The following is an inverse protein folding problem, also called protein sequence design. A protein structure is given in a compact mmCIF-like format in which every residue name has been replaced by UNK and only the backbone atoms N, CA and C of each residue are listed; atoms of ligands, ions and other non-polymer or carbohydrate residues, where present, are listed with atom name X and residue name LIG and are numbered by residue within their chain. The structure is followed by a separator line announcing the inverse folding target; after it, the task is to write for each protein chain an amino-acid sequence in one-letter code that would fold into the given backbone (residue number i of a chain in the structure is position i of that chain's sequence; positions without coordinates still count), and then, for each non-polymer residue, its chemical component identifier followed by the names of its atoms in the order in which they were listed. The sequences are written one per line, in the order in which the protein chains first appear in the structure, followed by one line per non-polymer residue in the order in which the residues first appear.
data_IF_896887890489
#
_entry.id   IF_896887890489
#
_cell.length_a   1.000
_cell.length_b   1.000
_cell.length_c   1.000
_cell.angle_alpha   90.00
_cell.angle_beta   90.00
_cell.angle_gamma   90.00
#
_symmetry.space_group_name_H-M   'P 1'
#
loop_
_entity.id
_entity.type
_entity.pdbx_description
1 polymer ?
#
# COMPACT_ATOMS: atom_id res chain seq x y z
N UNK A 1 -24.58 -61.45 8.75
CA UNK A 1 -23.62 -60.24 9.12
C UNK A 1 -23.47 -59.45 7.98
N UNK A 2 -23.13 -58.23 7.66
CA UNK A 2 -22.65 -57.22 6.91
C UNK A 2 -21.73 -56.29 7.51
N UNK A 3 -20.59 -56.25 7.48
CA UNK A 3 -19.78 -55.18 8.23
C UNK A 3 -19.85 -54.03 7.15
N UNK A 4 -20.68 -52.73 7.80
CA UNK A 4 -20.35 -51.41 7.04
C UNK A 4 -19.00 -50.94 7.63
N UNK A 5 -18.59 -50.78 6.40
CA UNK A 5 -17.14 -49.68 6.24
C UNK A 5 -17.31 -48.32 6.48
N UNK A 6 -17.19 -47.64 7.61
CA UNK A 6 -17.38 -46.06 7.80
C UNK A 6 -16.20 -45.53 6.78
N UNK A 7 -16.84 -45.42 6.33
CA UNK A 7 -15.16 -44.06 5.47
C UNK A 7 -15.56 -42.71 5.73
N UNK A 8 -14.77 -42.80 7.14
CA UNK A 8 -14.73 -41.03 7.66
C UNK A 8 -14.50 -40.35 6.67
N UNK A 9 -14.72 -39.74 5.68
CA UNK A 9 -13.85 -38.76 5.14
C UNK A 9 -13.79 -37.93 5.88
N UNK A 10 -12.38 -37.30 6.25
CA UNK A 10 -11.54 -36.30 6.85
C UNK A 10 -11.85 -35.21 5.95
N UNK A 11 -13.11 -34.25 5.68
CA UNK A 11 -13.48 -33.13 5.89
C UNK A 11 -12.36 -32.27 6.34
N UNK A 12 -10.50 -32.22 6.05
CA UNK A 12 -10.58 -30.72 6.53
C UNK A 12 -10.98 -29.89 6.14
N UNK A 13 -12.09 -29.18 6.94
CA UNK A 13 -12.34 -28.03 7.01
C UNK A 13 -11.07 -26.79 7.41
N UNK A 14 -10.33 -26.83 6.02
CA UNK A 14 -10.06 -24.88 5.69
C UNK A 14 -10.77 -23.97 6.54
N UNK A 15 -10.30 -23.66 7.37
CA UNK A 15 -10.71 -22.37 8.19
C UNK A 15 -10.31 -21.26 7.25
N UNK A 16 -11.36 -20.81 6.42
CA UNK A 16 -11.05 -19.66 5.68
C UNK A 16 -11.29 -18.69 6.50
N UNK A 17 -9.95 -18.01 6.93
CA UNK A 17 -9.94 -16.77 7.87
C UNK A 17 -10.62 -15.89 6.84
N UNK A 18 -11.76 -15.32 7.56
CA UNK A 18 -12.01 -13.73 6.88
C UNK A 18 -11.41 -12.86 7.38
N UNK A 19 -11.32 -12.29 6.16
CA UNK A 19 -10.07 -11.35 5.92
C UNK A 19 -10.75 -10.12 6.97
N UNK A 20 -10.47 -9.35 7.96
CA UNK A 20 -11.04 -8.17 8.25
C UNK A 20 -10.73 -6.99 7.75
N UNK A 21 -11.70 -5.56 7.03
CA UNK A 21 -11.38 -4.68 6.40
C UNK A 21 -11.31 -3.52 7.64
N UNK A 22 -10.43 -2.93 7.85
CA UNK A 22 -10.66 -1.27 8.41
C UNK A 22 -10.60 -0.25 7.62
N UNK A 23 -11.38 0.79 8.06
CA UNK A 23 -11.36 1.55 7.32
C UNK A 23 -10.87 2.89 8.14
N UNK A 24 -10.52 3.80 7.28
CA UNK A 24 -9.73 5.13 8.19
C UNK A 24 -9.54 6.41 7.10
N UNK A 25 -10.22 7.62 7.34
CA UNK A 25 -10.27 8.89 6.72
C UNK A 25 -9.46 9.79 7.47
N UNK A 26 -8.67 10.07 6.42
CA UNK A 26 -7.09 10.95 6.40
C UNK A 26 -7.66 12.12 5.82
N UNK A 27 -7.74 13.25 7.01
CA UNK A 27 -8.07 14.99 5.89
C UNK A 27 -6.95 15.41 4.74
N UNK A 28 -7.67 15.87 3.61
CA UNK A 28 -7.26 16.26 2.43
C UNK A 28 -6.21 16.82 2.71
N UNK A 29 -5.02 16.58 1.87
CA UNK A 29 -3.73 16.88 1.75
C UNK A 29 -2.79 17.03 3.00
N UNK A 30 -3.31 16.35 4.39
CA UNK A 30 -2.84 16.21 5.61
C UNK A 30 -1.67 15.38 5.57
N UNK A 31 -0.29 15.18 5.31
CA UNK A 31 0.64 14.19 5.22
C UNK A 31 0.94 13.63 6.90
N UNK A 32 0.95 14.14 7.81
CA UNK A 32 1.52 13.93 8.98
C UNK A 32 0.19 12.71 9.16
N UNK A 33 -1.01 13.42 9.37
CA UNK A 33 -2.12 12.32 9.59
C UNK A 33 -1.84 10.88 8.29
N UNK A 34 -1.81 11.35 7.28
CA UNK A 34 -1.56 9.78 6.12
C UNK A 34 -0.33 9.37 6.74
N UNK A 35 0.71 9.40 7.04
CA UNK A 35 2.05 8.64 7.42
C UNK A 35 1.51 8.05 8.88
N UNK A 36 0.80 8.29 9.83
CA UNK A 36 0.64 8.27 11.22
C UNK A 36 -0.65 6.86 10.73
N UNK A 37 -1.38 7.22 9.69
CA UNK A 37 -2.69 5.85 9.67
C UNK A 37 -2.02 4.50 8.69
N UNK A 38 -0.54 5.48 8.06
CA UNK A 38 0.15 4.28 7.31
C UNK A 38 0.89 3.16 8.27
N UNK A 39 1.52 4.36 9.12
CA UNK A 39 2.25 3.75 10.46
C UNK A 39 1.59 2.66 11.08
N UNK A 40 0.18 2.55 11.45
CA UNK A 40 -0.78 2.14 12.00
C UNK A 40 -0.96 0.75 10.95
N UNK A 41 -1.57 0.99 10.02
CA UNK A 41 -1.48 -0.25 8.95
C UNK A 41 -0.38 -1.04 8.37
N UNK A 42 0.13 -0.65 8.10
CA UNK A 42 1.98 -0.74 7.88
C UNK A 42 2.10 -2.14 8.80
N UNK A 43 1.90 -2.24 10.34
CA UNK A 43 3.04 -3.04 11.45
C UNK A 43 1.29 -3.93 12.11
N UNK A 44 -0.11 -3.92 11.06
CA UNK A 44 -1.51 -3.96 11.67
C UNK A 44 -1.14 -6.05 11.53
N UNK A 45 -2.11 -6.49 11.84
CA UNK A 45 -2.35 -7.97 11.98
C UNK A 45 -2.58 -7.95 10.01
N UNK A 46 -1.73 -9.30 9.63
CA UNK A 46 -1.41 -9.32 8.50
C UNK A 46 -3.10 -9.96 7.73
N UNK A 47 -4.16 -10.53 8.46
CA UNK A 47 -5.62 -10.78 8.31
C UNK A 47 -6.39 -9.21 8.12
N UNK A 48 -5.90 -8.51 8.45
CA UNK A 48 -6.56 -7.00 8.07
C UNK A 48 -6.14 -6.38 7.06
N UNK A 49 -7.41 -6.15 6.27
CA UNK A 49 -6.89 -5.26 5.10
C UNK A 49 -7.21 -4.12 5.84
N UNK A 50 -6.27 -2.70 5.55
CA UNK A 50 -6.74 -1.60 5.74
C UNK A 50 -6.75 -0.87 4.51
N UNK A 51 -8.00 0.17 4.48
CA UNK A 51 -8.41 0.93 3.12
C UNK A 51 -8.50 2.94 3.88
N UNK A 52 -7.55 3.42 3.33
CA UNK A 52 -6.91 4.44 3.56
C UNK A 52 -7.83 5.61 2.88
N UNK A 53 -8.85 6.33 3.00
CA UNK A 53 -9.45 7.26 2.04
C UNK A 53 -9.36 8.53 2.23
N UNK A 54 -9.05 9.35 1.15
CA UNK A 54 -8.30 10.16 1.22
C UNK A 54 -7.97 11.37 0.07
N UNK A 55 -8.26 12.81 -0.22
CA UNK A 55 -7.96 13.50 -1.45
C UNK A 55 -6.97 14.46 -0.90
N UNK A 56 -6.73 15.13 -2.37
CA UNK A 56 -5.68 16.70 -2.48
C UNK A 56 -4.67 16.17 -2.45
N UNK A 57 -3.49 16.99 -2.60
CA UNK A 57 -2.16 17.32 -2.82
C UNK A 57 -1.68 17.05 -1.29
N UNK A 58 -0.63 16.15 -1.04
CA UNK A 58 0.24 15.53 -0.15
C UNK A 58 1.75 16.51 -0.63
N UNK A 59 2.46 17.11 -0.07
CA UNK A 59 3.56 17.73 -0.22
C UNK A 59 4.85 16.81 0.56
N UNK A 60 5.41 16.18 -0.39
CA UNK A 60 6.55 16.09 -0.03
C UNK A 60 8.29 16.51 0.06
N UNK A 61 8.01 17.20 1.05
CA UNK A 61 9.26 18.82 1.01
C UNK A 61 10.52 17.53 2.01
N UNK A 62 10.23 16.96 2.57
CA UNK A 62 11.29 16.34 3.67
C UNK A 62 11.73 15.04 2.55
N UNK A 63 13.11 14.36 3.21
CA UNK A 63 13.41 12.95 2.76
C UNK A 63 12.93 11.89 3.16
N UNK A 64 11.67 12.02 3.51
CA UNK A 64 11.17 10.90 4.21
C UNK A 64 10.18 10.39 3.45
N UNK A 65 9.85 8.85 3.32
CA UNK A 65 8.44 8.63 2.07
C UNK A 65 7.55 8.04 3.14
N UNK A 66 6.61 7.14 3.14
CA UNK A 66 5.71 6.87 3.97
C UNK A 66 6.11 5.32 4.23
N UNK A 67 5.83 5.07 5.55
CA UNK A 67 6.23 3.56 6.18
C UNK A 67 6.27 2.31 5.49
N UNK A 68 7.13 1.76 5.83
CA UNK A 68 7.51 0.19 4.63
C UNK A 68 5.99 -0.28 5.11
N UNK A 69 5.39 -1.28 4.04
CA UNK A 69 4.49 -2.05 3.86
C UNK A 69 4.67 -3.75 4.38
N UNK A 70 3.90 -3.81 5.34
CA UNK A 70 4.21 -5.53 5.61
C UNK A 70 3.07 -6.18 5.42
N UNK A 71 1.97 -5.41 5.97
CA UNK A 71 0.25 -6.24 5.57
C UNK A 71 -0.22 -5.82 4.25
N UNK A 72 -1.68 -5.98 3.81
CA UNK A 72 -2.43 -5.68 3.12
C UNK A 72 -3.31 -4.08 3.35
N UNK A 73 -2.46 -2.93 2.34
CA UNK A 73 -2.55 -1.11 2.11
C UNK A 73 -3.61 -1.25 0.98
N UNK A 74 -4.71 -0.30 1.31
CA UNK A 74 -5.21 0.25 0.08
C UNK A 74 -5.33 1.96 0.16
N UNK A 75 -4.79 2.50 -0.50
CA UNK A 75 -4.89 3.83 -0.54
C UNK A 75 -6.05 4.09 -1.48
N UNK A 76 -7.09 5.05 -1.27
CA UNK A 76 -8.22 5.20 -2.16
C UNK A 76 -8.64 6.74 -2.15
N UNK A 77 -8.10 7.62 -3.59
CA UNK A 77 -8.56 8.72 -4.01
C UNK A 77 -9.98 8.92 -4.50
N UNK A 78 -10.51 7.77 -4.43
CA UNK A 78 -12.46 7.74 -4.80
C UNK A 78 -13.23 9.13 -4.20
N UNK A 79 -13.77 9.53 -4.79
CA UNK A 79 -13.94 10.15 -5.64
C UNK A 79 -12.79 11.01 -6.72
N UNK A 80 -12.14 12.12 -5.69
CA UNK A 80 -10.83 12.98 -5.69
C UNK A 80 -9.67 12.47 -5.92
N UNK A 81 -8.71 12.72 -7.13
CA UNK A 81 -7.60 12.00 -7.10
C UNK A 81 -6.70 12.95 -6.07
N UNK A 82 -5.60 11.70 -5.38
CA UNK A 82 -4.51 11.93 -4.66
C UNK A 82 -3.13 12.69 -5.27
N UNK A 83 -2.79 13.84 -5.30
CA UNK A 83 -1.64 14.14 -5.58
C UNK A 83 -0.71 14.05 -4.68
N UNK A 84 0.21 13.18 -4.94
CA UNK A 84 1.77 13.45 -4.26
C UNK A 84 2.49 13.78 -4.77
N UNK A 85 3.01 14.98 -4.12
CA UNK A 85 4.32 16.12 -4.76
C UNK A 85 5.26 15.72 -4.10
N UNK A 86 6.41 15.93 -4.79
CA UNK A 86 8.10 16.25 -4.10
C UNK A 86 8.29 17.50 -4.26
N UNK A 87 8.77 18.27 -3.73
CA UNK A 87 9.26 19.79 -3.69
C UNK A 87 10.43 19.26 -2.76
N UNK A 88 11.22 20.16 -2.99
CA UNK A 88 12.67 20.81 -2.55
C UNK A 88 13.86 19.39 -3.19
N UNK A 89 13.56 18.66 -1.27
CA UNK A 89 14.54 17.46 -1.42
C UNK A 89 14.10 16.10 -1.74
N UNK A 90 12.67 16.01 -1.24
CA UNK A 90 11.80 14.87 -1.27
C UNK A 90 12.75 13.63 -1.27
N UNK A 91 11.43 12.67 -0.91
CA UNK A 91 11.93 11.22 -0.67
C UNK A 91 12.61 11.03 -1.77
N UNK A 92 13.80 10.44 -2.28
CA UNK A 92 14.14 9.50 -3.23
C UNK A 92 13.60 8.16 -3.14
N UNK A 93 12.69 7.39 -2.37
CA UNK A 93 12.24 6.51 -2.13
C UNK A 93 10.55 7.23 -1.46
N UNK A 94 9.45 6.48 -2.08
CA UNK A 94 8.27 6.86 -1.27
C UNK A 94 7.84 5.80 -0.59
N UNK A 95 8.42 4.38 -0.88
CA UNK A 95 7.79 3.40 0.04
C UNK A 95 8.25 2.03 -0.58
N UNK A 96 8.25 1.36 0.66
CA UNK A 96 9.01 -0.48 0.41
C UNK A 96 7.77 -1.23 0.82
N UNK A 97 7.85 -2.10 -0.31
CA UNK A 97 6.60 -3.00 0.17
C UNK A 97 7.54 -4.38 0.45
N UNK A 98 7.61 -5.19 1.54
CA UNK A 98 8.28 -6.60 2.07
C UNK A 98 7.45 -7.19 1.51
N UNK A 99 7.82 -8.64 1.39
CA UNK A 99 7.69 -9.49 0.67
C UNK A 99 6.23 -10.35 0.71
N UNK A 100 5.70 -10.21 2.05
CA UNK A 100 4.48 -10.27 2.74
C UNK A 100 3.47 -9.32 2.24
N UNK A 101 4.01 -8.02 2.18
CA UNK A 101 3.39 -6.50 2.17
C UNK A 101 2.18 -6.64 0.61
N UNK A 102 1.27 -6.50 1.02
CA UNK A 102 0.26 -5.31 -0.32
C UNK A 102 -0.06 -4.44 -0.24
N UNK A 103 0.55 -3.41 -1.32
CA UNK A 103 0.20 -2.14 -1.34
C UNK A 103 -0.65 -1.97 -3.06
N UNK A 104 -1.98 -1.42 -2.63
CA UNK A 104 -2.47 -1.14 -3.44
C UNK A 104 -2.92 0.41 -3.50
N UNK A 105 -2.44 1.28 -4.78
CA UNK A 105 -2.98 3.03 -4.93
C UNK A 105 -3.88 2.70 -5.90
N UNK A 106 -4.95 3.38 -5.67
CA UNK A 106 -5.90 4.13 -6.47
C UNK A 106 -6.34 5.23 -6.55
N UNK A 107 -6.52 5.97 -7.88
CA UNK A 107 -6.92 7.39 -8.68
C UNK A 107 -5.73 8.20 -7.90
N UNK A 108 -4.11 7.87 -8.17
CA UNK A 108 -2.99 8.74 -7.60
C UNK A 108 -1.67 9.30 -8.52
N UNK A 109 -1.96 10.66 -8.48
CA UNK A 109 -0.98 10.91 -9.71
C UNK A 109 0.49 11.74 -8.55
N UNK A 110 1.65 11.14 -9.36
CA UNK A 110 2.27 11.53 -8.62
C UNK A 110 3.44 12.51 -9.29
N UNK A 111 3.80 13.28 -8.95
CA UNK A 111 4.34 14.41 -9.77
C UNK A 111 5.74 15.11 -8.76
N UNK A 112 6.29 15.55 -10.09
CA UNK A 112 8.02 16.41 -9.84
C UNK A 112 8.96 15.61 -8.89
N UNK A 113 8.64 14.11 -8.73
CA UNK A 113 9.76 13.15 -7.57
C UNK A 113 10.93 13.35 -8.53
N UNK A 114 12.09 13.43 -8.23
CA UNK A 114 13.32 13.07 -8.89
C UNK A 114 14.29 12.24 -8.22
N UNK A 115 14.24 10.71 -8.42
CA UNK A 115 14.89 9.70 -8.05
C UNK A 115 16.44 9.91 -8.42
N UNK A 116 17.17 8.80 -7.06
CA UNK A 116 18.63 8.62 -7.39
C UNK A 116 18.66 7.19 -7.75
N UNK A 117 19.51 6.79 -9.23
CA UNK A 117 19.14 5.85 -10.15
C UNK A 117 19.26 4.50 -8.83
N UNK A 118 19.48 4.60 -7.56
CA UNK A 118 19.83 3.56 -6.93
C UNK A 118 18.46 2.66 -6.10
N UNK A 119 17.37 2.76 -6.21
CA UNK A 119 16.36 2.71 -5.15
C UNK A 119 14.61 2.36 -5.52
N UNK A 120 14.49 3.47 -6.81
CA UNK A 120 13.52 3.75 -7.29
C UNK A 120 12.21 4.08 -6.58
N UNK A 121 11.58 4.93 -6.53
CA UNK A 121 10.29 5.30 -6.19
C UNK A 121 9.32 4.60 -5.15
N UNK A 122 8.72 3.26 -5.52
CA UNK A 122 8.46 2.44 -5.00
C UNK A 122 9.98 0.95 -5.13
N UNK A 123 10.26 0.72 -4.14
CA UNK A 123 10.84 -0.91 -4.00
C UNK A 123 10.08 -2.00 -3.39
N UNK A 124 9.55 -2.67 -4.59
CA UNK A 124 9.09 -3.73 -4.67
C UNK A 124 9.36 -5.56 -4.11
N UNK A 125 9.00 -6.15 -3.15
CA UNK A 125 9.85 -6.93 -2.54
C UNK A 125 7.92 -8.36 -2.96
N UNK A 126 6.68 -7.52 -1.97
CA UNK A 126 5.64 -8.09 -2.43
C UNK A 126 4.66 -7.93 -3.65
N UNK A 127 3.44 -7.17 -2.99
CA UNK A 127 2.45 -7.29 -3.99
C UNK A 127 2.25 -5.27 -4.05
N UNK A 128 2.59 -4.92 -5.40
CA UNK A 128 1.85 -3.76 -6.01
C UNK A 128 1.13 -3.72 -6.75
N UNK A 129 -0.43 -3.22 -6.55
CA UNK A 129 -1.21 -3.02 -7.30
C UNK A 129 -1.65 -1.52 -7.64
N UNK A 130 -1.72 -1.06 -8.62
CA UNK A 130 -1.68 0.28 -9.75
C UNK A 130 -2.82 0.42 -10.37
N UNK A 131 -3.75 1.20 -9.81
CA UNK A 131 -5.40 1.56 -10.18
C UNK A 131 -5.74 2.96 -10.72
N UNK A 132 -5.44 3.39 -12.15
CA UNK A 132 -5.29 4.84 -12.01
C UNK A 132 -4.17 5.67 -11.42
N UNK A 133 -3.55 5.03 -11.73
CA UNK A 133 -1.91 5.50 -11.09
C UNK A 133 -1.33 6.65 -12.89
N UNK A 134 -0.99 7.87 -12.42
CA UNK A 134 -0.21 9.18 -13.28
C UNK A 134 1.28 9.39 -12.49
N UNK A 135 1.71 9.26 -13.43
CA UNK A 135 3.70 9.78 -13.22
C UNK A 135 3.47 10.94 -13.96
N UNK A 136 3.40 11.94 -13.60
CA UNK A 136 3.93 13.72 -14.40
C UNK A 136 5.15 14.22 -13.60
N UNK A 137 6.14 14.21 -14.94
CA UNK A 137 7.86 14.78 -14.06
C UNK A 137 8.21 14.70 -13.15
N UNK A 138 8.14 12.54 -13.51
CA UNK A 138 9.04 11.37 -12.43
C UNK A 138 10.27 11.45 -13.07
N UNK A 139 11.47 11.93 -12.89
CA UNK A 139 12.96 11.56 -13.06
C UNK A 139 13.22 10.33 -12.65
N UNK A 140 13.88 9.20 -12.98
CA UNK A 140 14.71 8.18 -12.61
C UNK A 140 13.59 6.81 -12.84
N UNK A 141 13.96 6.04 -12.39
CA UNK A 141 13.33 4.59 -12.54
C UNK A 141 11.90 4.59 -11.20
N UNK A 142 10.67 4.66 -11.21
CA UNK A 142 9.50 4.74 -10.71
C UNK A 142 9.40 3.49 -10.13
N UNK A 143 9.45 2.41 -10.71
CA UNK A 143 9.51 1.23 -10.06
C UNK A 143 10.89 0.63 -9.92
N UNK A 144 11.08 -0.49 -8.88
CA UNK A 144 12.62 -1.08 -8.80
C UNK A 144 11.53 -2.34 -8.16
N UNK A 145 11.99 -3.70 -8.83
CA UNK A 145 11.97 -5.13 -7.97
C UNK A 145 13.31 -5.48 -7.83
N UNK A 146 13.30 -5.96 -6.85
CA UNK A 146 14.37 -7.11 -6.04
C UNK A 146 14.52 -8.05 -6.03
#
# INVERSE_FOLDING_TARGET
MKTFVFMLLLLIAATATAQTTVEVDVPPGDLAALRLAMDEAAVGDPNVKTVIYTSGTFNFSDAVGLPDIHTEVLINGVPDPIIFISADTGPNQLVVIKEEGQLQLQNIELRDFNLNFSAGLFVNHGTLKLLQVQFDSVAGHPLCRV
#
